data_IF_080052156655
#
_entry.id   IF_080052156655
#
_cell.length_a   1.000
_cell.length_b   1.000
_cell.length_c   1.000
_cell.angle_alpha   90.00
_cell.angle_beta   90.00
_cell.angle_gamma   90.00
#
_symmetry.space_group_name_H-M   'P 1'
#
loop_
_entity.id
_entity.type
_entity.pdbx_description
1 polymer ?
#
# COMPACT_ATOMS: atom_id res chain seq x y z
N UNK A 1 -27.32 -6.69 5.73
CA UNK A 1 -26.03 -6.12 6.28
C UNK A 1 -25.10 -7.38 5.58
N UNK A 2 -24.73 -6.54 3.89
CA UNK A 2 -23.39 -6.85 3.37
C UNK A 2 -22.45 -6.62 3.89
N UNK A 3 -21.61 -7.82 4.17
CA UNK A 3 -20.37 -7.93 4.84
C UNK A 3 -19.69 -8.08 3.74
N UNK A 4 -18.81 -6.66 3.44
CA UNK A 4 -17.83 -6.73 2.56
C UNK A 4 -16.29 -7.32 3.07
N UNK A 5 -16.87 -8.97 3.02
CA UNK A 5 -15.16 -9.38 3.68
C UNK A 5 -14.42 -8.69 3.02
N UNK A 6 -13.28 -8.29 3.18
CA UNK A 6 -11.76 -8.32 2.66
C UNK A 6 -11.04 -8.19 3.81
N UNK A 7 -9.65 -9.34 3.05
CA UNK A 7 -8.30 -9.09 4.32
C UNK A 7 -7.57 -7.82 4.81
N UNK A 8 -7.06 -7.72 5.96
CA UNK A 8 -6.10 -6.53 6.24
C UNK A 8 -5.02 -7.45 6.56
N UNK A 9 -4.12 -6.30 5.65
CA UNK A 9 -2.95 -6.83 6.02
C UNK A 9 -1.58 -5.99 6.70
N UNK A 10 -1.12 -5.83 7.72
CA UNK A 10 -0.29 -4.85 8.09
C UNK A 10 0.53 -4.98 7.09
N UNK A 11 1.33 -4.10 6.78
CA UNK A 11 2.71 -4.01 5.84
C UNK A 11 3.58 -3.22 6.70
N UNK A 12 4.92 -4.01 7.29
CA UNK A 12 5.49 -3.43 8.61
C UNK A 12 6.91 -4.24 7.96
N UNK A 13 7.89 -3.13 8.87
CA UNK A 13 9.02 -3.74 8.47
C UNK A 13 9.87 -3.62 10.03
N UNK A 14 10.37 -4.75 10.81
CA UNK A 14 11.00 -4.14 11.93
C UNK A 14 12.13 -5.44 12.46
N UNK A 15 12.71 -4.94 13.38
CA UNK A 15 13.86 -5.44 13.68
C UNK A 15 13.65 -5.70 15.56
N UNK A 16 14.96 -6.76 16.09
CA UNK A 16 14.43 -6.77 17.64
C UNK A 16 15.26 -5.80 18.08
N UNK A 17 15.66 -4.84 17.78
CA UNK A 17 16.44 -3.53 18.72
C UNK A 17 15.30 -2.37 18.52
N UNK A 18 14.80 -2.12 17.15
CA UNK A 18 14.00 -0.61 16.42
C UNK A 18 12.93 -0.90 16.56
N UNK A 19 12.49 -2.01 16.81
CA UNK A 19 10.78 -2.15 16.95
C UNK A 19 10.76 -2.74 15.87
N UNK A 20 8.76 -2.06 15.12
CA UNK A 20 8.31 -2.58 14.03
C UNK A 20 7.72 -0.83 13.68
N UNK A 21 8.15 -0.90 12.33
CA UNK A 21 7.72 0.64 11.75
C UNK A 21 6.96 -0.08 10.56
N UNK A 22 5.70 1.05 10.22
CA UNK A 22 4.73 0.41 9.46
C UNK A 22 4.72 1.34 8.42
N UNK A 23 4.41 0.42 7.30
CA UNK A 23 4.00 1.81 5.90
C UNK A 23 2.89 2.05 5.56
N UNK A 24 1.78 1.38 5.74
CA UNK A 24 0.18 0.95 5.86
C UNK A 24 -0.47 -0.18 6.38
N UNK A 25 -1.82 -0.41 6.95
CA UNK A 25 -2.23 -1.09 6.97
C UNK A 25 -3.01 -1.42 5.25
N UNK A 26 -2.78 -2.42 4.37
CA UNK A 26 -3.33 -2.81 3.55
C UNK A 26 -4.64 -3.60 3.01
N UNK A 27 -5.43 -3.09 2.50
CA UNK A 27 -6.85 -4.36 2.29
C UNK A 27 -6.67 -4.73 0.80
N UNK A 28 -7.21 -5.47 0.66
CA UNK A 28 -7.32 -6.80 -0.03
C UNK A 28 -8.25 -7.29 -0.72
N UNK A 29 -8.60 -8.05 -1.63
CA UNK A 29 -10.02 -8.86 -1.88
C UNK A 29 -10.06 -10.33 -0.78
N UNK A 30 -11.05 -10.84 -0.25
CA UNK A 30 -11.05 -11.80 0.36
C UNK A 30 -10.32 -13.03 -0.52
N UNK A 31 -10.14 -14.21 0.82
CA UNK A 31 -8.62 -15.08 0.06
C UNK A 31 -7.21 -14.47 -0.29
N UNK A 32 -7.05 -12.86 -0.92
CA UNK A 32 -5.74 -12.44 -1.25
C UNK A 32 -4.71 -12.57 0.23
N UNK A 33 -3.73 -12.51 -0.13
CA UNK A 33 -2.24 -12.86 0.79
C UNK A 33 -0.90 -12.52 0.40
N UNK A 34 -0.61 -11.61 1.49
CA UNK A 34 0.29 -10.93 0.98
C UNK A 34 2.00 -12.12 1.86
N UNK A 35 2.88 -11.90 0.63
CA UNK A 35 4.07 -13.23 0.55
C UNK A 35 5.18 -11.34 0.50
N UNK A 36 5.90 -12.28 2.23
CA UNK A 36 7.23 -11.20 2.87
C UNK A 36 7.93 -11.37 2.11
N UNK A 37 8.91 -10.16 1.18
CA UNK A 37 10.41 -10.42 0.79
C UNK A 37 11.21 -10.34 2.00
N UNK A 38 12.27 -10.91 2.11
CA UNK A 38 13.27 -10.53 3.25
C UNK A 38 14.02 -9.80 3.36
N UNK A 39 14.30 -9.23 2.28
CA UNK A 39 15.29 -7.92 2.05
C UNK A 39 14.73 -6.83 1.28
N UNK A 40 13.85 -6.78 1.18
CA UNK A 40 13.01 -5.36 0.00
C UNK A 40 12.56 -4.31 0.35
N UNK A 41 13.23 -3.98 1.84
CA UNK A 41 13.08 -2.68 2.45
C UNK A 41 13.66 -1.79 2.62
N UNK A 42 13.99 -0.59 2.78
CA UNK A 42 14.28 0.60 3.32
C UNK A 42 13.65 1.99 3.93
N UNK A 43 13.98 1.42 5.37
CA UNK A 43 13.65 2.61 6.14
C UNK A 43 14.18 3.85 6.70
N UNK A 44 14.27 5.28 6.15
CA UNK A 44 15.34 6.30 6.83
C UNK A 44 14.34 6.84 7.53
N UNK A 45 13.59 7.28 7.88
CA UNK A 45 12.74 7.88 8.63
C UNK A 45 11.45 7.66 9.06
N UNK A 46 10.85 8.15 10.53
CA UNK A 46 9.59 7.59 10.55
C UNK A 46 8.94 8.71 11.83
N UNK A 47 7.71 8.14 12.18
CA UNK A 47 6.94 9.56 12.28
C UNK A 47 6.01 8.39 13.59
N UNK A 48 5.74 9.27 14.71
CA UNK A 48 4.58 8.44 16.04
C UNK A 48 3.50 9.27 15.90
N UNK A 49 2.52 8.55 15.64
CA UNK A 49 1.00 8.98 15.61
C UNK A 49 0.03 7.57 16.74
N UNK A 50 -0.49 7.98 17.49
CA UNK A 50 -1.03 6.85 18.38
C UNK A 50 -0.17 6.08 18.97
N UNK A 51 0.83 6.15 19.44
CA UNK A 51 1.93 5.29 19.99
C UNK A 51 2.27 4.20 19.10
N UNK A 52 1.92 4.56 17.64
CA UNK A 52 2.38 3.83 16.40
C UNK A 52 3.60 4.24 15.39
N UNK A 53 4.64 3.69 15.43
CA UNK A 53 5.92 4.07 14.22
C UNK A 53 5.31 3.71 13.13
N UNK A 54 5.40 5.01 12.46
CA UNK A 54 4.86 4.92 10.70
C UNK A 54 6.11 5.58 9.90
N UNK A 55 6.65 4.74 9.16
CA UNK A 55 7.77 5.21 7.68
C UNK A 55 6.86 6.48 7.46
N UNK A 56 7.98 7.73 7.55
CA UNK A 56 7.99 8.68 6.59
C UNK A 56 8.81 8.52 5.47
N UNK A 57 10.11 7.98 5.15
CA UNK A 57 10.27 7.82 4.05
C UNK A 57 10.97 6.88 4.25
N UNK A 58 10.86 5.93 3.15
CA UNK A 58 11.05 4.51 3.15
C UNK A 58 10.65 3.85 1.99
N UNK A 59 10.57 2.79 1.45
CA UNK A 59 10.69 1.82 0.37
C UNK A 59 9.99 0.72 1.18
N UNK A 60 9.29 -0.57 0.36
CA UNK A 60 9.25 -1.73 1.24
C UNK A 60 8.43 -2.59 -0.88
N UNK A 61 9.15 -3.61 -0.77
CA UNK A 61 8.37 -4.82 -1.61
C UNK A 61 7.93 -6.05 -1.27
N UNK A 62 6.67 -6.50 -1.56
CA UNK A 62 6.23 -7.89 -1.29
C UNK A 62 5.57 -8.33 -2.51
N UNK A 63 4.76 -9.70 -2.51
CA UNK A 63 3.79 -9.94 -3.55
C UNK A 63 2.33 -9.93 -3.04
N UNK A 64 1.52 -9.95 -3.73
CA UNK A 64 -0.21 -9.96 -3.14
C UNK A 64 -0.24 -11.18 -4.10
N UNK A 65 -0.32 -12.28 -2.71
CA UNK A 65 -0.91 -13.93 -3.52
C UNK A 65 -2.53 -13.68 -3.61
N UNK A 66 -2.89 -14.02 -4.76
CA UNK A 66 -4.23 -14.76 -5.29
C UNK A 66 -4.34 -16.25 -5.66
N UNK A 67 -4.40 -16.97 -4.74
CA UNK A 67 -4.63 -19.01 -5.25
C UNK A 67 -2.58 -19.25 -5.75
N UNK A 68 -2.93 -19.23 -7.13
CA UNK A 68 -1.41 -19.93 -7.56
C UNK A 68 -0.68 -18.46 -8.23
N UNK A 69 -1.78 -17.22 -8.40
CA UNK A 69 -0.91 -16.24 -9.38
C UNK A 69 -0.13 -15.55 -8.13
N UNK A 70 0.73 -14.34 -8.57
CA UNK A 70 1.73 -13.81 -7.67
C UNK A 70 1.96 -12.23 -8.21
N UNK A 71 1.42 -11.04 -7.44
CA UNK A 71 1.64 -9.42 -8.24
C UNK A 71 2.11 -9.11 -7.16
N UNK A 72 3.69 -8.69 -7.73
CA UNK A 72 4.42 -8.18 -7.15
C UNK A 72 3.53 -6.22 -7.10
N UNK A 73 3.66 -6.40 -5.35
CA UNK A 73 3.54 -5.04 -4.56
C UNK A 73 5.11 -4.59 -3.90
N UNK A 74 4.42 -2.96 -4.38
CA UNK A 74 5.71 -2.45 -4.29
C UNK A 74 5.33 -0.66 -3.42
N UNK A 75 5.22 -0.57 -1.95
CA UNK A 75 4.88 0.70 -1.39
C UNK A 75 6.05 1.54 -1.52
N UNK A 76 6.09 2.85 -1.49
CA UNK A 76 6.90 3.84 -1.59
C UNK A 76 6.34 5.09 -0.73
N UNK A 77 6.90 5.54 0.72
CA UNK A 77 6.65 6.26 1.26
C UNK A 77 7.48 7.62 1.42
N UNK A 78 7.25 8.91 1.09
CA UNK A 78 7.95 10.45 0.87
C UNK A 78 7.35 10.97 1.43
N UNK A 79 8.22 11.73 2.65
CA UNK A 79 7.43 13.08 3.46
C UNK A 79 6.87 13.86 2.71
N UNK A 80 6.02 14.47 3.53
CA UNK A 80 4.90 16.00 2.40
C UNK A 80 4.05 15.13 1.49
N UNK A 81 3.43 16.12 0.92
CA UNK A 81 2.24 16.35 -0.39
C UNK A 81 3.35 16.48 -1.36
N UNK A 82 2.86 15.30 -2.42
CA UNK A 82 3.55 15.12 -3.74
C UNK A 82 2.73 15.39 -4.20
N UNK A 83 3.09 15.96 -5.72
CA UNK A 83 2.10 15.95 -7.03
C UNK A 83 1.87 14.37 -7.87
N UNK A 84 0.49 14.11 -7.78
CA UNK A 84 0.47 12.52 -8.25
C UNK A 84 -0.31 13.45 -9.47
N UNK A 85 -0.46 12.13 -10.64
CA UNK A 85 -1.23 12.67 -11.92
C UNK A 85 -2.15 11.06 -12.29
N UNK A 86 -3.44 11.33 -12.87
CA UNK A 86 -4.55 9.84 -12.80
C UNK A 86 -5.38 10.29 -12.51
N UNK A 87 -6.47 9.22 -12.52
CA UNK A 87 -7.86 9.61 -11.98
C UNK A 87 -8.15 9.90 -10.70
N UNK A 88 -9.02 10.49 -9.57
CA UNK A 88 -9.27 10.51 -8.51
C UNK A 88 -9.37 9.52 -8.02
N UNK A 89 -9.44 9.22 -6.66
CA UNK A 89 -9.73 8.21 -5.68
C UNK A 89 -9.94 8.65 -4.40
N UNK A 90 -10.76 8.12 -3.40
CA UNK A 90 -10.95 8.37 -2.23
C UNK A 90 -10.22 6.85 -1.44
N UNK A 91 -9.54 7.13 -0.70
CA UNK A 91 -8.48 6.05 0.45
C UNK A 91 -8.95 6.46 1.53
N UNK A 92 -9.77 5.71 2.36
CA UNK A 92 -10.10 6.19 3.41
C UNK A 92 -10.06 7.54 3.96
N UNK A 93 -10.92 7.99 3.46
CA UNK A 93 -10.98 9.95 3.45
C UNK A 93 -9.95 10.57 3.18
N UNK A 94 -8.61 9.95 2.82
CA UNK A 94 -7.54 10.52 2.00
C UNK A 94 -8.11 11.01 0.10
N UNK A 95 -7.91 11.74 -0.44
CA UNK A 95 -7.75 12.38 -1.61
C UNK A 95 -6.29 12.19 -2.31
N UNK A 96 -6.49 10.91 -3.01
CA UNK A 96 -5.90 10.06 -4.12
C UNK A 96 -5.88 9.99 -5.43
N UNK A 97 -4.54 9.75 -6.12
CA UNK A 97 -5.06 9.28 -7.63
C UNK A 97 -4.51 7.84 -8.22
N UNK A 98 -5.22 7.37 -9.08
CA UNK A 98 -4.52 6.29 -9.28
C UNK A 98 -4.42 6.60 -10.93
N UNK A 99 -3.42 5.10 -11.36
CA UNK A 99 -3.04 4.90 -12.65
C UNK A 99 -2.77 3.85 -13.18
N UNK A 100 -3.64 3.55 -14.28
CA UNK A 100 -3.47 2.22 -15.28
C UNK A 100 -2.62 2.33 -16.31
N UNK A 101 -1.40 1.55 -16.37
CA UNK A 101 -1.05 0.99 -17.55
C UNK A 101 -1.34 -0.45 -17.95
N UNK A 102 -1.84 -0.91 -19.29
CA UNK A 102 -2.08 -2.04 -19.87
C UNK A 102 -0.36 -2.41 -20.64
N UNK A 103 0.20 -3.67 -20.39
CA UNK A 103 1.13 -3.96 -21.11
C UNK A 103 1.24 -5.81 -21.47
N UNK A 104 1.09 -6.03 -22.69
CA UNK A 104 1.00 -7.57 -23.14
C UNK A 104 -0.51 -8.17 -22.41
N UNK A 105 -1.33 -7.32 -22.38
CA UNK A 105 -2.77 -7.95 -21.47
C UNK A 105 -2.18 -8.19 -19.94
N UNK A 106 -1.93 -7.09 -19.50
CA UNK A 106 -1.37 -7.16 -18.15
C UNK A 106 -1.28 -5.62 -17.65
N UNK A 107 -2.12 -5.44 -16.52
CA UNK A 107 -2.77 -4.28 -15.42
C UNK A 107 -1.34 -3.88 -15.07
N UNK A 108 -0.71 -2.88 -15.01
CA UNK A 108 -0.27 -2.07 -13.73
C UNK A 108 -0.56 -0.78 -13.02
N UNK A 109 -0.81 -1.55 -11.86
CA UNK A 109 -1.83 -0.33 -11.16
C UNK A 109 -0.75 0.63 -10.33
N UNK A 110 -1.03 2.24 -9.93
CA UNK A 110 -0.09 2.94 -9.34
C UNK A 110 -1.34 3.58 -8.36
N UNK A 111 -1.20 3.96 -7.19
CA UNK A 111 -1.97 4.71 -6.25
C UNK A 111 -0.99 5.18 -5.80
N UNK A 112 -1.75 6.72 -5.47
CA UNK A 112 -0.58 7.13 -4.91
C UNK A 112 -1.81 8.97 -3.95
N UNK A 113 -1.81 8.72 -2.54
CA UNK A 113 -2.32 9.69 -1.56
C UNK A 113 -1.61 10.41 -0.34
N UNK A 114 -1.82 11.61 0.17
CA UNK A 114 -1.24 11.87 1.00
C UNK A 114 -2.07 12.21 2.10
N UNK A 115 -1.16 11.36 3.31
CA UNK A 115 -2.07 11.54 4.91
C UNK A 115 -1.42 12.61 5.33
N UNK A 116 -2.12 13.58 5.91
CA UNK A 116 -2.54 14.90 6.75
C UNK A 116 -1.13 14.52 7.99
N UNK A 117 -1.68 13.50 8.54
CA UNK A 117 -1.89 13.21 9.76
C UNK A 117 -0.62 12.89 10.20
N UNK A 118 0.46 12.40 9.40
CA UNK A 118 1.91 11.20 9.40
C UNK A 118 2.56 12.66 8.72
N UNK A 119 1.98 13.72 7.68
CA UNK A 119 2.75 14.62 6.80
C UNK A 119 3.18 13.16 5.90
N UNK A 120 3.21 12.78 4.88
CA UNK A 120 3.55 11.87 4.05
C UNK A 120 2.62 11.40 2.95
N UNK A 121 3.39 10.97 1.59
CA UNK A 121 2.65 10.53 0.35
C UNK A 121 2.93 9.62 0.45
N UNK A 122 1.94 8.25 0.23
CA UNK A 122 1.99 6.94 -0.55
C UNK A 122 2.14 6.42 -1.17
N UNK A 123 2.57 5.40 -2.36
CA UNK A 123 2.29 5.19 -3.06
C UNK A 123 2.36 3.53 -3.33
N UNK A 124 1.26 2.82 -3.65
CA UNK A 124 0.97 1.74 -3.95
C UNK A 124 1.45 1.08 -4.95
N UNK A 125 1.85 0.57 -5.83
CA UNK A 125 1.94 0.06 -6.77
C UNK A 125 2.18 -1.49 -7.13
N UNK A 126 1.31 -1.97 -8.02
CA UNK A 126 1.31 -3.52 -8.19
C UNK A 126 1.30 -4.36 -9.66
N UNK A 127 1.54 -5.01 -9.83
CA UNK A 127 1.87 -5.05 -11.36
C UNK A 127 0.97 -6.41 -11.48
N UNK A 128 1.68 -6.65 -12.96
CA UNK A 128 1.16 -7.98 -13.98
C UNK A 128 -0.64 -8.90 -13.16
N UNK A 129 -1.61 -7.50 -12.79
CA UNK A 129 -2.91 -8.11 -12.26
C UNK A 129 -3.61 -8.17 -13.68
N UNK A 130 -4.49 -9.06 -13.16
CA UNK A 130 -5.20 -9.39 -14.32
C UNK A 130 -6.33 -8.82 -14.24
N UNK A 131 -6.75 -8.05 -13.63
CA UNK A 131 -8.41 -7.31 -14.10
C UNK A 131 -8.04 -5.89 -12.65
N UNK A 132 -9.03 -5.49 -12.38
CA UNK A 132 -8.91 -4.34 -11.64
C UNK A 132 -9.62 -4.34 -9.92
N UNK A 133 -9.83 -5.71 -9.87
CA UNK A 133 -11.10 -5.98 -8.56
C UNK A 133 -10.48 -5.20 -7.29
N UNK A 134 -8.90 -5.41 -7.20
CA UNK A 134 -8.38 -4.94 -6.24
C UNK A 134 -8.36 -3.44 -6.07
N UNK A 135 -8.68 -2.46 -7.04
CA UNK A 135 -9.24 -1.04 -6.55
C UNK A 135 -10.37 -1.29 -6.15
N UNK A 136 -11.30 -2.01 -5.53
CA UNK A 136 -12.67 -1.42 -4.90
C UNK A 136 -12.13 -1.99 -3.59
N UNK A 137 -10.86 -2.82 -3.07
CA UNK A 137 -10.79 -3.30 -1.69
C UNK A 137 -9.45 -2.00 -1.43
N UNK A 138 -8.61 -1.68 -2.16
CA UNK A 138 -7.62 -0.48 -1.29
C UNK A 138 -8.22 0.26 -1.29
N UNK A 139 -9.09 1.12 -1.43
CA UNK A 139 -9.98 2.40 -0.78
C UNK A 139 -10.41 2.36 0.73
N UNK A 140 -10.37 1.07 1.17
CA UNK A 140 -10.22 0.56 2.45
C UNK A 140 -8.91 0.66 3.71
N UNK A 141 -7.68 1.18 2.85
CA UNK A 141 -6.74 1.00 3.56
C UNK A 141 -6.34 2.18 4.57
N UNK A 142 -5.47 1.38 5.66
CA UNK A 142 -4.88 2.69 6.62
C UNK A 142 -3.93 3.26 6.26
N UNK A 143 -3.19 4.41 6.84
CA UNK A 143 -2.05 4.86 6.66
C UNK A 143 -1.98 5.82 7.67
N UNK A 144 -2.79 5.52 9.18
CA UNK A 144 -1.87 6.00 10.73
C UNK A 144 -3.49 5.20 11.41
#
# INVERSE_FOLDING_TARGET
MTSTEFSWHAIAVGNRLLGVYNFLVLTTPPGWRVVIMPMASDVFRHVEVGGAKWVRDGEVMHFLRDGADAYPLRISVKPGKRRANGERIIINGHEGFYRLKEKNGRLYLELSFYCDVTDRTLKISVENLKDLSLLKYVVHSQCH
#
